data_IF_737345634101
#
_entry.id   IF_737345634101
#
_cell.length_a   1.000
_cell.length_b   1.000
_cell.length_c   1.000
_cell.angle_alpha   90.00
_cell.angle_beta   90.00
_cell.angle_gamma   90.00
#
_symmetry.space_group_name_H-M   'P 1'
#
loop_
_entity.id
_entity.type
_entity.pdbx_description
1 polymer ?
#
# COMPACT_ATOMS: atom_id res chain seq x y z
N UNK A 1 -2.81 -17.94 10.28
CA UNK A 1 -2.91 -17.91 8.85
C UNK A 1 -3.59 -18.74 8.53
N UNK A 2 -4.73 -18.82 7.71
CA UNK A 2 -5.30 -19.98 6.88
C UNK A 2 -4.59 -20.09 5.48
N UNK A 3 -5.03 -21.34 5.05
CA UNK A 3 -4.60 -21.72 3.34
C UNK A 3 -5.26 -20.36 2.36
N UNK A 4 -6.21 -20.03 2.74
CA UNK A 4 -6.61 -18.62 2.06
C UNK A 4 -5.64 -17.22 1.94
N UNK A 5 -5.27 -17.23 3.32
CA UNK A 5 -4.60 -15.68 3.56
C UNK A 5 -2.93 -16.65 2.94
N UNK A 6 -2.45 -17.35 2.64
CA UNK A 6 -1.55 -17.64 2.16
C UNK A 6 -1.60 -17.49 0.62
N UNK A 7 -2.57 -18.26 -0.08
CA UNK A 7 -3.39 -17.92 -1.26
C UNK A 7 -3.22 -16.05 -1.91
N UNK A 8 -3.90 -15.32 -0.78
CA UNK A 8 -3.15 -14.24 -0.58
C UNK A 8 -1.77 -13.48 -1.05
N UNK A 9 -1.31 -13.67 -0.78
CA UNK A 9 0.35 -13.53 -0.07
C UNK A 9 0.71 -14.26 -1.39
N UNK A 10 0.30 -15.34 -1.78
CA UNK A 10 1.45 -15.56 -3.56
C UNK A 10 0.90 -14.93 -4.52
N UNK A 11 -0.28 -14.00 -4.26
CA UNK A 11 -0.79 -13.25 -5.63
C UNK A 11 -0.22 -11.63 -5.30
N UNK A 12 -0.33 -11.77 -4.04
CA UNK A 12 0.39 -10.11 -4.14
C UNK A 12 1.59 -10.15 -4.41
N UNK A 13 2.48 -11.44 -4.43
CA UNK A 13 3.80 -11.49 -4.37
C UNK A 13 3.70 -11.65 -6.45
N UNK A 14 2.75 -12.54 -6.89
CA UNK A 14 3.06 -12.04 -8.10
C UNK A 14 2.81 -10.77 -8.33
N UNK A 15 2.14 -9.88 -8.04
CA UNK A 15 1.07 -8.81 -8.46
C UNK A 15 2.57 -7.71 -8.63
N UNK A 16 3.31 -8.13 -7.33
CA UNK A 16 4.18 -7.31 -7.08
C UNK A 16 6.14 -7.54 -7.91
N UNK A 17 5.61 -8.83 -8.58
CA UNK A 17 6.81 -8.95 -9.46
C UNK A 17 8.18 -10.08 -9.32
N UNK A 18 8.47 -9.84 -7.69
CA UNK A 18 8.91 -10.83 -6.80
C UNK A 18 8.96 -10.95 -5.73
N UNK A 19 9.85 -12.11 -4.94
CA UNK A 19 9.07 -12.62 -3.76
C UNK A 19 10.18 -11.35 -2.48
N UNK A 20 9.73 -10.74 -1.81
CA UNK A 20 10.62 -9.83 -0.74
C UNK A 20 9.67 -9.59 0.71
N UNK A 21 10.27 -9.84 1.65
CA UNK A 21 10.36 -9.87 2.83
C UNK A 21 8.71 -8.46 3.09
N UNK A 22 9.56 -7.59 2.41
CA UNK A 22 8.59 -6.31 2.98
C UNK A 22 7.08 -6.66 2.75
N UNK A 23 7.09 -7.04 1.26
CA UNK A 23 5.77 -6.97 0.59
C UNK A 23 4.77 -8.14 1.92
N UNK A 24 5.53 -9.37 2.22
CA UNK A 24 5.01 -10.09 3.28
C UNK A 24 4.73 -9.25 4.35
N UNK A 25 5.25 -8.80 5.30
CA UNK A 25 4.82 -7.95 6.03
C UNK A 25 3.88 -7.21 5.94
N UNK A 26 4.21 -6.21 4.85
CA UNK A 26 2.66 -5.64 4.10
C UNK A 26 1.31 -6.12 3.88
N UNK A 27 1.13 -7.69 3.74
CA UNK A 27 0.19 -8.57 3.51
C UNK A 27 -0.16 -8.83 4.62
N UNK A 28 0.26 -9.47 5.85
CA UNK A 28 0.10 -9.57 7.03
C UNK A 28 -0.23 -8.54 7.97
N UNK A 29 0.21 -7.33 7.60
CA UNK A 29 -0.63 -6.12 8.40
C UNK A 29 -1.78 -5.48 7.86
N UNK A 30 -1.93 -5.86 6.89
CA UNK A 30 -3.29 -5.35 5.49
C UNK A 30 -4.11 -7.02 6.59
N UNK A 31 -4.11 -7.68 6.05
CA UNK A 31 -4.70 -9.18 6.55
C UNK A 31 -5.47 -8.81 8.41
N UNK A 32 -4.25 -8.28 8.90
CA UNK A 32 -4.35 -8.02 10.59
C UNK A 32 -5.18 -6.72 10.71
N UNK A 33 -5.53 -6.00 10.07
CA UNK A 33 -5.83 -4.53 9.64
C UNK A 33 -6.93 -4.63 9.87
N UNK A 34 -7.60 -5.56 8.23
CA UNK A 34 -9.11 -6.01 8.27
C UNK A 34 -9.59 -6.86 9.69
N UNK A 35 -9.03 -7.71 9.72
CA UNK A 35 -9.31 -8.58 11.05
C UNK A 35 -9.54 -7.94 12.49
N UNK A 36 -9.24 -7.34 12.79
CA UNK A 36 -9.25 -6.20 14.05
C UNK A 36 -10.54 -4.77 13.91
N UNK A 37 -10.13 -4.33 12.93
CA UNK A 37 -11.72 -3.97 12.39
C UNK A 37 -12.77 -4.48 12.23
N UNK A 38 -12.99 -5.64 11.59
CA UNK A 38 -14.10 -6.61 11.25
C UNK A 38 -14.51 -6.58 10.32
N UNK A 39 -13.57 -5.77 8.88
CA UNK A 39 -13.99 -5.18 7.69
C UNK A 39 -13.81 -6.65 6.78
N UNK A 40 -13.98 -6.17 5.48
CA UNK A 40 -13.86 -6.94 4.54
C UNK A 40 -12.78 -5.95 3.29
N UNK A 41 -11.86 -6.81 2.82
CA UNK A 41 -10.99 -6.27 1.52
C UNK A 41 -11.62 -5.52 0.91
N UNK A 42 -11.28 -4.28 0.36
CA UNK A 42 -12.04 -3.23 -0.25
C UNK A 42 -12.30 -3.34 -2.28
N UNK A 43 -13.82 -3.52 -2.22
CA UNK A 43 -14.05 -3.50 -3.46
C UNK A 43 -13.70 -1.94 -4.15
N UNK A 44 -14.47 -1.24 -3.72
CA UNK A 44 -14.21 0.32 -4.00
C UNK A 44 -13.63 1.10 -2.90
N UNK A 45 -13.62 2.35 -2.69
CA UNK A 45 -13.17 3.17 -1.70
C UNK A 45 -13.78 3.17 -0.23
N UNK A 46 -14.35 2.09 0.32
CA UNK A 46 -14.69 2.02 1.58
C UNK A 46 -13.64 1.97 2.72
N UNK A 47 -12.61 1.66 2.47
CA UNK A 47 -11.31 1.88 2.96
C UNK A 47 -10.57 2.75 2.71
N UNK A 48 -9.69 2.95 3.50
CA UNK A 48 -8.66 4.32 3.21
C UNK A 48 -7.66 3.70 3.98
N UNK A 49 -6.32 3.77 3.45
CA UNK A 49 -4.79 3.29 3.95
C UNK A 49 -3.74 4.17 3.94
N UNK A 50 -3.06 4.81 5.40
CA UNK A 50 -1.95 5.57 5.35
C UNK A 50 -0.78 4.69 5.95
N UNK A 51 0.27 4.79 4.68
CA UNK A 51 1.27 3.76 5.06
C UNK A 51 2.45 4.81 5.52
N UNK A 52 3.28 4.31 6.04
CA UNK A 52 4.12 5.14 7.00
C UNK A 52 5.86 5.17 6.27
N UNK A 53 5.86 4.47 4.91
CA UNK A 53 7.25 4.51 4.24
C UNK A 53 7.27 5.38 3.45
N UNK A 54 8.98 5.80 3.61
CA UNK A 54 9.48 6.65 3.25
C UNK A 54 10.01 6.87 1.53
N UNK A 55 10.67 7.25 1.35
CA UNK A 55 11.60 7.12 -0.17
C UNK A 55 12.73 6.72 0.08
N UNK A 56 13.13 6.07 -1.37
CA UNK A 56 14.25 5.85 -1.42
C UNK A 56 15.14 4.69 -0.43
N UNK A 57 14.09 3.55 0.23
CA UNK A 57 14.40 2.97 1.03
C UNK A 57 13.98 1.56 0.68
N UNK A 58 15.07 0.55 0.90
CA UNK A 58 14.59 -0.93 0.20
C UNK A 58 13.28 -1.80 1.37
N UNK A 59 12.52 -0.85 2.07
CA UNK A 59 11.27 -0.90 2.52
C UNK A 59 9.91 -0.81 1.64
N UNK A 60 10.01 -0.10 0.51
CA UNK A 60 8.88 0.13 -0.35
C UNK A 60 7.92 -0.64 -0.63
N UNK A 61 8.69 -2.12 -0.77
CA UNK A 61 7.68 -3.24 -1.56
C UNK A 61 6.53 -3.65 -0.28
N UNK A 62 6.56 -2.67 0.82
CA UNK A 62 5.72 -2.92 1.88
C UNK A 62 4.46 -2.39 1.48
N UNK A 63 4.02 -1.26 1.21
CA UNK A 63 3.36 -0.74 -0.03
C UNK A 63 2.10 -1.67 -0.48
N UNK A 64 3.24 -2.36 -1.65
CA UNK A 64 2.73 -3.13 -2.51
C UNK A 64 1.34 -4.65 -1.59
N UNK A 65 1.68 -4.58 -0.49
CA UNK A 65 1.25 -5.82 0.42
C UNK A 65 0.54 -5.17 1.11
N UNK A 66 0.28 -4.04 1.40
CA UNK A 66 -0.86 -3.22 1.98
C UNK A 66 -1.60 -3.37 0.93
N UNK A 67 -1.41 -2.94 -0.10
CA UNK A 67 -2.62 -2.27 -1.21
C UNK A 67 -3.54 -3.83 -1.73
N UNK A 68 -2.54 -4.89 -1.63
CA UNK A 68 -3.20 -5.95 -2.33
C UNK A 68 -4.12 -6.90 -1.49
N UNK A 69 -3.65 -7.09 -0.24
CA UNK A 69 -4.81 -7.38 1.11
C UNK A 69 -5.52 -6.54 1.15
N UNK A 70 -5.56 -5.00 1.60
CA UNK A 70 -6.75 -4.55 1.66
C UNK A 70 -7.73 -3.75 0.86
N UNK A 71 -7.13 -3.72 -0.51
CA UNK A 71 -7.96 -3.41 -1.78
C UNK A 71 -7.90 -1.67 -1.89
N UNK A 72 -6.84 -1.29 -0.43
CA UNK A 72 -6.65 0.45 -0.49
C UNK A 72 -5.71 0.52 -1.69
N UNK A 73 -5.64 0.71 -2.65
CA UNK A 73 -4.52 1.05 -3.71
C UNK A 73 -5.10 2.53 -4.19
N UNK A 74 -3.68 2.69 -5.09
CA UNK A 74 -3.13 4.02 -5.45
C UNK A 74 -4.62 4.47 -6.76
N UNK A 75 -4.62 3.51 -7.29
CA UNK A 75 -5.51 3.88 -9.07
C UNK A 75 -7.07 4.61 -8.25
N UNK A 76 -7.37 3.61 -7.42
CA UNK A 76 -8.85 4.01 -6.55
C UNK A 76 -8.53 5.12 -5.70
N UNK A 77 -7.47 5.86 -5.62
CA UNK A 77 -7.17 6.67 -4.39
C UNK A 77 -7.43 6.75 -3.14
N UNK A 78 -7.50 5.93 -2.75
CA UNK A 78 -7.80 5.06 -1.59
C UNK A 78 -6.53 4.50 -0.90
N UNK A 79 -5.33 5.11 -0.68
CA UNK A 79 -4.13 4.67 0.04
C UNK A 79 -3.35 6.22 -0.11
N UNK A 80 -2.66 6.60 0.85
CA UNK A 80 -1.50 7.47 0.90
C UNK A 80 -0.54 7.26 1.68
N UNK A 81 0.73 7.59 0.73
CA UNK A 81 2.22 7.69 1.42
C UNK A 81 2.31 8.81 2.38
N UNK A 82 2.36 8.30 3.69
CA UNK A 82 2.99 9.57 4.84
C UNK A 82 4.76 9.13 5.00
N UNK A 83 5.36 9.80 4.52
CA UNK A 83 7.04 9.79 4.50
C UNK A 83 7.28 9.71 5.63
N UNK A 84 7.69 8.58 6.62
CA UNK A 84 8.06 8.88 7.70
C UNK A 84 9.08 7.75 7.96
N UNK A 85 9.47 7.05 7.54
CA UNK A 85 10.18 5.32 7.11
C UNK A 85 10.07 4.19 7.36
N UNK A 86 8.63 3.85 8.12
CA UNK A 86 8.47 3.22 9.02
C UNK A 86 7.68 2.18 8.24
N UNK A 87 7.88 0.61 8.57
CA UNK A 87 7.24 -0.28 7.99
C UNK A 87 5.48 -0.54 9.02
N UNK A 88 4.91 0.74 8.72
CA UNK A 88 3.46 0.72 9.85
C UNK A 88 2.05 1.16 8.34
N UNK A 89 1.33 0.63 9.10
CA UNK A 89 -0.03 1.68 8.34
C UNK A 89 -0.99 2.08 8.99
N UNK A 90 -2.03 2.62 9.01
CA UNK A 90 -3.31 3.00 9.24
C UNK A 90 -4.42 2.46 8.42
N UNK A 91 -4.89 1.71 8.54
CA UNK A 91 -6.29 1.25 8.14
C UNK A 91 -7.53 1.95 8.58
N UNK A 92 -8.49 2.54 7.78
CA UNK A 92 -9.86 3.17 8.15
C UNK A 92 -10.73 2.69 7.80
N UNK A 93 -11.87 2.52 8.24
CA UNK A 93 -13.06 2.27 8.03
C UNK A 93 -13.98 3.81 7.38
N UNK A 94 -14.60 3.72 6.25
CA UNK A 94 -14.41 5.83 6.11
C UNK A 94 -15.53 6.22 6.61
N UNK A 95 -16.42 4.94 6.66
CA UNK A 95 -18.45 4.92 7.36
C UNK A 95 -18.27 5.55 8.36
N UNK A 96 -17.71 4.70 9.44
CA UNK A 96 -17.45 5.28 11.06
C UNK A 96 -16.16 5.78 11.22
N UNK A 97 -15.16 6.00 10.67
CA UNK A 97 -13.98 6.84 10.63
C UNK A 97 -12.77 5.69 12.00
N UNK A 98 -13.49 4.62 12.39
CA UNK A 98 -12.93 3.27 12.66
C UNK A 98 -11.41 3.01 12.22
N UNK A 99 -10.98 3.14 13.11
CA UNK A 99 -9.42 3.18 12.28
C UNK A 99 -8.28 2.36 13.43
N UNK A 100 -7.02 2.07 12.85
CA UNK A 100 -6.19 0.89 13.78
C UNK A 100 -4.80 1.51 12.67
N UNK A 101 -3.94 1.41 13.69
CA UNK A 101 -2.46 1.67 13.25
C UNK A 101 -1.90 0.39 13.88
N UNK A 102 -1.07 -0.34 12.97
CA UNK A 102 -0.27 -1.68 12.98
C UNK A 102 0.88 -1.09 12.43
N UNK A 103 2.39 -1.83 13.38
CA UNK A 103 3.76 -1.75 12.77
C UNK A 103 4.38 -2.63 12.95
N UNK A 104 5.23 -3.10 11.83
CA UNK A 104 6.41 -4.32 12.22
C UNK A 104 7.50 -3.76 12.85
N UNK A 105 7.58 -4.91 13.82
CA UNK A 105 8.62 -5.19 14.80
C UNK A 105 10.14 -5.59 14.15
N UNK A 106 11.03 -5.05 14.95
CA UNK A 106 12.31 -5.33 14.37
C UNK A 106 12.59 -6.43 14.88
N UNK A 107 11.98 -7.42 15.27
CA UNK A 107 12.30 -8.39 15.89
C UNK A 107 13.18 -9.62 15.06
N UNK A 108 12.72 -9.25 13.81
CA UNK A 108 13.51 -10.98 12.39
C UNK A 108 14.82 -9.50 11.91
N UNK A 109 14.66 -8.04 12.26
CA UNK A 109 15.60 -7.59 11.48
C UNK A 109 16.84 -8.22 11.31
N UNK A 110 17.45 -8.50 12.46
CA UNK A 110 18.89 -9.32 11.96
C UNK A 110 18.98 -10.39 10.96
N UNK A 111 17.97 -11.00 11.36
CA UNK A 111 18.02 -12.69 10.65
C UNK A 111 17.55 -11.96 8.83
N UNK A 112 16.84 -11.35 8.95
CA UNK A 112 16.98 -10.67 7.43
C UNK A 112 17.44 -9.96 7.16
N UNK A 113 18.62 -9.30 7.72
CA UNK A 113 19.34 -8.73 6.79
C UNK A 113 20.91 -9.41 6.87
N UNK A 114 20.81 -10.78 7.52
CA UNK A 114 21.79 -12.04 7.59
C UNK A 114 21.70 -13.00 6.37
N UNK A 115 20.40 -12.57 6.05
CA UNK A 115 19.41 -13.58 4.82
C UNK A 115 21.03 -13.55 3.48
N UNK A 116 20.58 -14.68 2.50
CA UNK A 116 21.58 -14.55 1.02
C UNK A 116 20.93 -13.15 0.75
N UNK A 117 19.48 -13.52 0.21
CA UNK A 117 18.82 -12.30 -0.35
C UNK A 117 19.37 -11.16 -0.29
N UNK A 118 18.81 -10.45 1.49
CA UNK A 118 19.59 -8.96 1.69
C UNK A 118 20.89 -9.15 1.21
N UNK A 119 21.87 -10.41 1.25
CA UNK A 119 23.30 -9.58 1.30
C UNK A 119 23.78 -9.18 -0.27
N UNK A 120 22.52 -9.90 -1.19
CA UNK A 120 23.30 -9.86 -2.56
C UNK A 120 22.30 -8.51 -2.89
N UNK A 121 21.11 -8.21 -2.50
CA UNK A 121 20.37 -6.94 -2.51
C UNK A 121 21.81 -5.72 -1.91
N UNK A 122 22.06 -6.11 -0.99
CA UNK A 122 23.83 -5.07 -0.72
C UNK A 122 24.76 -5.25 -1.56
N UNK A 123 24.90 -6.10 -2.26
CA UNK A 123 25.87 -5.69 -3.47
C UNK A 123 25.00 -5.07 -4.71
N UNK A 124 24.13 -5.10 -4.81
CA UNK A 124 22.86 -4.16 -5.74
C UNK A 124 22.67 -5.02 -6.92
N UNK A 125 22.70 -6.51 -6.69
CA UNK A 125 21.40 -7.33 -7.75
C UNK A 125 19.96 -7.28 -7.38
N UNK A 126 19.61 -7.30 -8.50
CA UNK A 126 17.91 -6.94 -8.65
C UNK A 126 17.31 -8.14 -8.35
N UNK A 127 15.98 -7.56 -7.10
CA UNK A 127 15.21 -8.65 -6.37
C UNK A 127 14.48 -9.65 -7.59
N UNK A 128 14.74 -9.32 -8.51
CA UNK A 128 14.34 -10.53 -9.52
C UNK A 128 14.94 -11.24 -10.19
N UNK A 129 16.44 -10.98 -9.92
CA UNK A 129 17.63 -11.53 -10.32
C UNK A 129 17.85 -12.77 -9.09
N UNK A 130 17.62 -12.74 -7.93
CA UNK A 130 17.79 -13.51 -7.20
C UNK A 130 16.99 -14.78 -7.00
N UNK A 131 17.73 -15.88 -6.91
CA UNK A 131 17.37 -17.42 -7.13
C UNK A 131 16.23 -17.54 -6.31
N UNK A 132 15.21 -18.30 -6.83
CA UNK A 132 13.58 -18.42 -6.31
C UNK A 132 13.72 -19.07 -4.68
N UNK A 133 14.91 -19.65 -4.87
CA UNK A 133 14.77 -20.64 -3.66
C UNK A 133 15.01 -19.51 -2.43
N UNK A 134 15.90 -18.74 -2.28
CA UNK A 134 16.38 -17.69 -1.43
C UNK A 134 15.43 -16.48 -1.53
N UNK A 135 14.68 -16.17 -2.00
CA UNK A 135 13.33 -14.99 -1.92
C UNK A 135 11.80 -15.81 -1.54
N UNK A 136 12.55 -17.25 -1.27
CA UNK A 136 11.33 -17.70 -0.79
C UNK A 136 12.14 -17.97 0.39
N UNK A 137 12.89 -18.40 0.81
CA UNK A 137 13.46 -18.53 2.23
C UNK A 137 13.21 -16.73 3.39
N UNK A 138 13.22 -16.14 2.77
CA UNK A 138 12.73 -14.87 3.62
C UNK A 138 11.07 -14.74 3.10
N UNK A 139 10.33 -14.88 2.40
CA UNK A 139 9.18 -15.41 2.60
C UNK A 139 8.89 -15.74 3.93
N UNK A 140 9.12 -17.23 3.98
CA UNK A 140 9.12 -18.32 4.68
C UNK A 140 9.32 -17.70 6.34
N UNK A 141 9.83 -16.93 6.40
CA UNK A 141 10.94 -16.62 7.68
C UNK A 141 9.63 -15.42 8.08
N UNK A 142 9.36 -14.63 7.20
CA UNK A 142 8.25 -13.61 7.88
C UNK A 142 7.03 -14.01 8.09
N UNK A 143 6.55 -15.00 6.99
CA UNK A 143 4.92 -15.74 6.84
C UNK A 143 4.58 -16.25 8.06
N UNK A 144 5.99 -17.33 8.54
CA UNK A 144 5.58 -18.26 9.54
C UNK A 144 6.21 -17.82 10.96
N UNK A 145 6.07 -16.72 11.13
CA UNK A 145 6.47 -15.81 12.69
C UNK A 145 5.26 -15.79 12.96
N UNK A 146 5.48 -15.85 14.73
CA UNK A 146 4.00 -15.76 15.41
C UNK A 146 3.76 -14.07 15.09
N UNK A 147 2.64 -13.78 15.07
CA UNK A 147 1.90 -12.77 14.83
C UNK A 147 2.16 -11.34 16.01
N UNK A 148 2.36 -11.94 17.41
CA UNK A 148 2.95 -11.33 18.23
C UNK A 148 4.05 -11.03 18.33
N UNK A 149 5.01 -11.58 17.98
CA UNK A 149 6.50 -11.26 17.57
C UNK A 149 7.08 -10.20 16.83
N UNK A 150 6.21 -10.32 15.29
CA UNK A 150 6.43 -9.21 14.12
C UNK A 150 5.50 -8.15 14.36
N UNK A 151 4.67 -7.87 14.62
CA UNK A 151 3.74 -6.79 14.58
C UNK A 151 3.11 -6.39 16.24
N UNK A 152 3.20 -4.90 15.93
CA UNK A 152 2.65 -4.14 17.24
C UNK A 152 1.11 -3.40 16.86
N UNK A 153 -0.05 -4.52 17.28
CA UNK A 153 -1.45 -3.61 17.02
C UNK A 153 -1.34 -2.82 17.80
N UNK A 154 -1.94 -1.59 17.35
CA UNK A 154 -2.60 -0.64 17.92
C UNK A 154 -4.03 -0.75 18.32
N UNK A 155 -4.51 0.22 19.91
CA UNK A 155 -5.98 -0.23 20.01
C UNK A 155 -7.02 0.86 18.69
N UNK A 156 -8.07 0.58 18.74
CA UNK A 156 -9.00 1.08 17.67
C UNK A 156 -9.48 2.51 18.40
N UNK A 157 -9.13 3.56 17.21
CA UNK A 157 -9.49 4.91 17.30
C UNK A 157 -10.11 5.86 16.13
N UNK A 158 -10.77 6.46 16.54
CA UNK A 158 -11.17 7.37 15.48
C UNK A 158 -10.16 8.16 14.71
N UNK A 159 -10.19 8.19 13.60
CA UNK A 159 -9.74 9.42 12.77
C UNK A 159 -10.62 10.38 12.39
N UNK A 160 -10.38 11.35 12.16
CA UNK A 160 -11.12 12.69 11.61
C UNK A 160 -11.00 12.58 10.56
N UNK A 161 -11.32 11.73 9.62
CA UNK A 161 -11.41 11.94 7.70
C UNK A 161 -12.86 12.46 7.10
N UNK A 162 -12.64 13.45 6.37
CA UNK A 162 -13.46 13.86 5.58
C UNK A 162 -13.40 13.37 4.23
N UNK A 163 -14.17 12.60 3.75
CA UNK A 163 -14.41 11.93 2.62
C UNK A 163 -15.58 12.28 1.58
N UNK A 164 -15.14 12.45 0.25
CA UNK A 164 -15.59 13.18 -0.82
C UNK A 164 -16.33 12.03 -1.49
N UNK A 165 -17.25 12.30 -2.11
CA UNK A 165 -17.48 11.43 -3.05
C UNK A 165 -16.88 11.48 -4.48
N UNK A 166 -16.61 10.22 -5.30
CA UNK A 166 -16.09 10.28 -6.67
C UNK A 166 -17.59 11.15 -7.53
N UNK A 167 -16.37 12.38 -8.14
CA UNK A 167 -16.89 12.99 -9.38
C UNK A 167 -16.76 12.66 -10.63
N UNK A 168 -17.76 12.30 -11.04
CA UNK A 168 -18.58 11.57 -12.61
C UNK A 168 -18.37 12.70 -13.33
N UNK A 169 -17.65 12.04 -14.19
CA UNK A 169 -17.64 12.87 -15.96
C UNK A 169 -16.23 13.40 -16.45
N UNK A 170 -16.24 13.27 -18.00
CA UNK A 170 -15.22 13.92 -18.41
C UNK A 170 -15.92 15.34 -19.60
N UNK A 171 -14.94 16.10 -19.90
CA UNK A 171 -15.29 16.79 -21.18
C UNK A 171 -13.32 17.20 -21.77
N UNK A 172 -14.03 16.51 -23.18
CA UNK A 172 -12.63 17.13 -23.77
C UNK A 172 -11.83 18.73 -23.55
N UNK A 173 -10.83 18.86 -23.00
CA UNK A 173 -9.99 20.08 -23.32
C UNK A 173 -10.01 20.97 -24.05
N UNK A 174 -10.70 22.30 -24.52
CA UNK A 174 -10.83 23.03 -25.35
C UNK A 174 -9.51 23.48 -26.19
N UNK A 175 -8.49 23.19 -25.83
CA UNK A 175 -6.54 23.65 -26.19
C UNK A 175 -6.64 22.04 -27.25
N UNK A 176 -6.06 21.20 -26.21
CA UNK A 176 -5.70 19.67 -26.73
C UNK A 176 -6.45 18.85 -27.14
N UNK A 177 -7.80 18.88 -26.75
CA UNK A 177 -8.50 17.71 -26.99
C UNK A 177 -8.77 17.09 -26.10
N UNK A 178 -7.81 16.89 -25.28
CA UNK A 178 -7.58 15.33 -24.40
C UNK A 178 -8.95 15.16 -23.40
N UNK A 179 -8.91 14.34 -23.11
CA UNK A 179 -10.57 13.77 -22.26
C UNK A 179 -9.74 14.31 -20.61
N UNK A 180 -10.71 14.99 -20.07
CA UNK A 180 -10.17 15.40 -18.77
C UNK A 180 -11.10 15.12 -17.90
N UNK A 181 -10.97 14.85 -16.69
CA UNK A 181 -12.09 14.75 -15.27
C UNK A 181 -12.81 16.40 -15.17
N UNK A 182 -13.90 15.89 -14.76
CA UNK A 182 -14.61 17.62 -15.01
C UNK A 182 -13.99 17.96 -13.39
N UNK A 183 -13.44 16.97 -12.26
CA UNK A 183 -13.06 17.68 -10.91
C UNK A 183 -11.49 18.53 -11.17
N UNK A 184 -10.96 18.16 -12.50
CA UNK A 184 -9.63 18.70 -13.36
C UNK A 184 -9.72 19.38 -13.85
N UNK A 185 -10.64 20.06 -14.72
CA UNK A 185 -11.20 21.44 -15.54
C UNK A 185 -11.15 23.05 -14.84
N UNK A 186 -10.40 23.41 -15.27
CA UNK A 186 -10.01 25.00 -15.35
C UNK A 186 -11.05 25.46 -16.23
N UNK A 187 -11.20 27.10 -16.19
CA UNK A 187 -12.16 28.12 -17.05
C UNK A 187 -11.08 28.61 -17.24
N UNK A 188 -10.72 29.13 -18.50
CA UNK A 188 -10.00 30.16 -18.97
C UNK A 188 -10.88 30.67 -20.10
N UNK A 189 -11.50 32.15 -19.43
CA UNK A 189 -12.63 32.70 -20.11
C UNK A 189 -13.50 31.90 -20.43
N UNK A 190 -14.28 31.60 -21.73
CA UNK A 190 -15.77 30.70 -22.07
C UNK A 190 -15.24 29.40 -22.07
N UNK A 191 -14.17 28.72 -22.11
CA UNK A 191 -13.14 27.50 -22.36
C UNK A 191 -13.21 26.93 -21.20
N UNK A 192 -13.50 25.45 -20.91
CA UNK A 192 -12.81 24.56 -20.27
C UNK A 192 -11.92 24.22 -20.75
N UNK A 193 -10.61 24.03 -19.84
CA UNK A 193 -9.28 23.14 -19.89
C UNK A 193 -8.38 22.69 -19.47
N UNK A 194 -7.82 21.53 -19.72
CA UNK A 194 -7.04 20.39 -18.09
C UNK A 194 -6.14 22.01 -17.58
N UNK A 195 -5.55 21.40 -16.70
CA UNK A 195 -4.49 22.08 -15.74
C UNK A 195 -3.47 22.68 -16.56
N UNK A 196 -2.87 21.81 -17.04
CA UNK A 196 -1.50 22.29 -18.53
C UNK A 196 -2.03 23.13 -18.95
N UNK A 197 -3.09 23.15 -19.72
CA UNK A 197 -3.10 24.24 -21.33
C UNK A 197 -3.62 25.18 -20.14
N UNK A 198 -4.27 25.22 -18.89
CA UNK A 198 -4.57 26.30 -18.08
C UNK A 198 -3.29 27.77 -18.53
N UNK A 199 -2.41 26.85 -18.10
CA UNK A 199 -1.09 27.67 -17.69
C UNK A 199 -1.57 27.87 -16.10
N UNK A 200 -1.90 27.25 -15.61
CA UNK A 200 -2.21 27.36 -13.74
C UNK A 200 -1.61 25.87 -12.99
N UNK A 201 -0.86 26.22 -11.52
CA UNK A 201 -0.30 24.84 -10.96
C UNK A 201 -1.90 24.31 -10.50
N UNK A 202 -1.70 23.16 -9.87
CA UNK A 202 -3.02 22.69 -9.17
C UNK A 202 -3.48 23.22 -7.92
#
# INVERSE_FOLDING_TARGET
MSDQDREILMDALKFHGHRCWASVAGVRIGLAGLRELGVKRSGGTQLFSIVEIGEDHGGMCFADGIQYATGCTFGKGNIIKKPLGKLASTLIEKASNRSIRISYKPTLQKQIADSAFMRKRGLGIMPDEIPLEEQMELVDLVWNAPESEIMTIGEIFTYSGEWFPEIMGFVPCAICGELTAKAYLRVLGDKHVCIPCSGYER
#
